data_IF_474020284260
#
_entry.id   IF_474020284260
#
_cell.length_a   1.000
_cell.length_b   1.000
_cell.length_c   1.000
_cell.angle_alpha   90.00
_cell.angle_beta   90.00
_cell.angle_gamma   90.00
#
_symmetry.space_group_name_H-M   'P 1'
#
loop_
_entity.id
_entity.type
_entity.pdbx_description
1 polymer ?
#
# COMPACT_ATOMS: atom_id res chain seq x y z
N UNK A 1 26.66 14.42 -1.28
CA UNK A 1 25.85 16.11 -1.31
C UNK A 1 24.47 15.53 -0.69
N UNK A 2 24.37 15.65 1.00
CA UNK A 2 23.18 15.39 1.41
C UNK A 2 22.11 16.30 0.89
N UNK A 3 20.99 15.95 0.13
CA UNK A 3 20.27 16.86 -0.06
C UNK A 3 18.98 17.14 1.05
N UNK A 4 18.73 17.81 1.11
CA UNK A 4 17.23 18.40 2.19
C UNK A 4 16.23 17.58 1.71
N UNK A 5 15.89 16.43 1.91
CA UNK A 5 14.88 15.87 1.57
C UNK A 5 13.43 16.46 2.66
N UNK A 6 12.65 17.76 1.95
CA UNK A 6 11.64 18.54 2.50
C UNK A 6 11.06 16.99 3.20
N UNK A 7 10.47 17.19 4.22
CA UNK A 7 9.95 16.38 4.86
C UNK A 7 8.38 16.92 5.07
N UNK A 8 7.61 15.89 3.82
CA UNK A 8 6.50 15.85 3.29
C UNK A 8 5.42 14.89 4.02
N UNK A 9 4.42 15.68 4.93
CA UNK A 9 3.30 15.16 5.42
C UNK A 9 2.87 14.04 4.55
N UNK A 10 3.12 12.26 4.93
CA UNK A 10 2.15 11.82 4.33
C UNK A 10 0.62 10.93 5.00
N UNK A 11 0.20 10.00 4.38
CA UNK A 11 -0.60 8.84 4.97
C UNK A 11 0.11 7.55 4.59
N UNK A 12 0.35 6.99 5.64
CA UNK A 12 0.56 5.38 5.53
C UNK A 12 -0.97 4.50 5.48
N UNK A 13 -0.93 3.74 4.51
CA UNK A 13 -1.95 2.70 4.18
C UNK A 13 -1.43 1.29 4.65
N UNK A 14 -2.26 0.30 5.11
CA UNK A 14 -1.74 -0.67 5.58
C UNK A 14 -3.15 -1.57 5.22
N UNK A 15 -3.22 -2.74 4.09
CA UNK A 15 -3.83 -3.45 4.02
C UNK A 15 -3.68 -5.24 4.62
N UNK A 16 -4.09 -5.90 5.18
CA UNK A 16 -4.24 -7.14 5.26
C UNK A 16 -5.62 -7.77 4.62
N UNK A 17 -5.18 -8.70 3.97
CA UNK A 17 -5.95 -10.14 3.74
C UNK A 17 -5.68 -11.13 4.02
N UNK A 18 -6.74 -12.29 4.22
CA UNK A 18 -6.40 -13.58 4.79
C UNK A 18 -7.53 -14.71 4.09
N UNK A 19 -7.17 -15.83 3.79
CA UNK A 19 -8.65 -16.55 3.30
C UNK A 19 -7.73 -18.26 3.56
N UNK A 20 -8.87 -18.72 3.44
CA UNK A 20 -8.30 -20.25 3.71
C UNK A 20 -8.82 -20.77 1.74
N UNK A 21 -7.84 -20.58 1.27
CA UNK A 21 -8.41 -21.10 -0.14
C UNK A 21 -6.51 -21.21 -0.70
N UNK A 22 -6.90 -22.00 -2.19
CA UNK A 22 -5.39 -22.88 -2.85
C UNK A 22 -4.32 -21.55 -3.87
N UNK A 23 -4.91 -20.30 -3.69
CA UNK A 23 -4.55 -18.99 -4.03
C UNK A 23 -3.71 -18.15 -3.06
N UNK A 24 -2.93 -17.23 -2.96
CA UNK A 24 -2.41 -16.31 -1.74
C UNK A 24 -3.53 -15.41 -2.45
N UNK A 25 -3.39 -14.25 -1.21
CA UNK A 25 -4.45 -13.17 -1.26
C UNK A 25 -3.58 -11.83 -1.50
N UNK A 26 -2.16 -11.70 -2.16
CA UNK A 26 -1.44 -10.72 -2.33
C UNK A 26 -2.58 -9.35 -3.16
N UNK A 27 -3.62 -9.68 -3.81
CA UNK A 27 -3.99 -8.75 -5.28
C UNK A 27 -4.92 -8.22 -3.88
N UNK A 28 -5.73 -9.17 -3.10
CA UNK A 28 -6.99 -7.93 -1.90
C UNK A 28 -6.61 -7.35 -1.18
N UNK A 29 -5.17 -7.66 -0.36
CA UNK A 29 -4.63 -7.05 0.12
C UNK A 29 -4.36 -5.62 -0.96
N UNK A 30 -3.67 -5.77 -2.27
CA UNK A 30 -2.75 -4.78 -2.77
C UNK A 30 -3.87 -3.78 -3.62
N UNK A 31 -5.10 -4.27 -3.85
CA UNK A 31 -6.03 -3.39 -4.37
C UNK A 31 -7.17 -2.66 -3.34
N UNK A 32 -6.98 -3.27 -1.73
CA UNK A 32 -7.12 -2.95 -0.37
C UNK A 32 -7.32 -1.45 0.03
N UNK A 33 -5.35 -1.62 -0.77
CA UNK A 33 -5.07 -0.29 -0.17
C UNK A 33 -4.92 0.52 -1.47
N UNK A 34 -4.84 0.29 -2.99
CA UNK A 34 -4.95 0.94 -3.38
C UNK A 34 -6.30 2.03 -3.65
N UNK A 35 -7.34 1.25 -3.75
CA UNK A 35 -9.16 1.60 -3.15
C UNK A 35 -8.89 2.74 -2.15
N UNK A 36 -8.37 2.46 -0.64
CA UNK A 36 -8.31 3.26 0.18
C UNK A 36 -7.12 4.95 -0.19
N UNK A 37 -6.36 4.40 -0.88
CA UNK A 37 -5.46 5.90 -1.32
C UNK A 37 -6.39 6.64 -2.16
N UNK A 38 -7.15 5.41 -3.01
CA UNK A 38 -8.09 6.65 -4.69
C UNK A 38 -8.92 7.67 -3.57
N UNK A 39 -9.03 7.02 -2.63
CA UNK A 39 -10.90 7.40 -2.06
C UNK A 39 -10.28 8.36 -1.17
N UNK A 40 -8.76 8.57 -0.44
CA UNK A 40 -8.84 9.58 0.48
C UNK A 40 -7.44 10.71 -0.99
N UNK A 41 -7.62 10.70 -2.00
CA UNK A 41 -7.41 11.51 -3.17
C UNK A 41 -8.69 12.20 -3.44
N UNK A 42 -9.44 11.30 -3.53
CA UNK A 42 -10.65 12.06 -4.17
C UNK A 42 -11.32 12.74 -2.78
N UNK A 43 -11.34 12.27 -1.38
CA UNK A 43 -11.83 13.16 -0.43
C UNK A 43 -10.94 15.04 -0.64
N UNK A 44 -9.73 14.51 -0.93
CA UNK A 44 -8.28 16.07 -0.46
C UNK A 44 -8.06 16.27 -1.92
N UNK A 45 -8.52 15.74 -3.12
CA UNK A 45 -8.19 16.83 -3.99
C UNK A 45 -8.59 17.97 -4.55
N UNK A 46 -9.05 18.46 -3.80
CA UNK A 46 -10.29 19.85 -3.84
C UNK A 46 -8.65 20.74 -3.41
N UNK A 47 -8.75 20.05 -2.50
CA UNK A 47 -7.74 20.88 -1.34
C UNK A 47 -5.93 21.01 -2.01
N UNK A 48 -5.80 19.53 -2.42
CA UNK A 48 -4.41 19.77 -2.61
C UNK A 48 -4.11 18.73 -4.50
N UNK A 49 -3.79 19.18 -5.33
CA UNK A 49 -3.85 18.16 -6.51
C UNK A 49 -2.42 17.88 -6.78
N UNK A 50 -1.57 18.11 -6.09
CA UNK A 50 0.09 17.88 -6.67
C UNK A 50 -0.07 16.47 -5.35
N UNK A 51 -0.44 15.76 -4.92
CA UNK A 51 -0.85 14.69 -4.04
C UNK A 51 -0.64 13.34 -4.83
N UNK A 52 0.37 12.74 -4.39
CA UNK A 52 1.46 11.41 -5.56
C UNK A 52 0.78 10.51 -4.13
N UNK A 53 0.30 9.49 -4.84
CA UNK A 53 0.16 8.11 -4.43
C UNK A 53 1.12 7.32 -4.97
N UNK A 54 1.80 6.82 -3.72
CA UNK A 54 3.57 6.14 -3.84
C UNK A 54 3.60 4.94 -3.68
N UNK A 55 4.72 4.08 -3.19
CA UNK A 55 4.94 2.95 -2.68
C UNK A 55 3.67 1.92 -2.19
N UNK A 56 3.28 1.74 -3.11
CA UNK A 56 2.10 0.66 -3.38
C UNK A 56 3.06 -0.66 -3.43
N UNK A 57 3.02 -1.36 -3.04
CA UNK A 57 3.85 -2.70 -2.53
C UNK A 57 3.04 -3.71 -1.64
N UNK A 58 3.60 -4.92 -1.69
CA UNK A 58 3.24 -6.11 -0.85
C UNK A 58 4.63 -5.69 0.24
N UNK A 59 4.35 -6.00 1.30
CA UNK A 59 5.21 -5.77 2.68
C UNK A 59 5.44 -7.37 3.27
N UNK A 60 4.49 -8.11 3.47
CA UNK A 60 4.37 -9.17 4.41
C UNK A 60 3.41 -10.33 3.50
N UNK A 61 3.56 -11.18 3.66
CA UNK A 61 2.78 -12.61 2.78
C UNK A 61 3.40 -14.14 3.25
N UNK A 62 2.04 -14.60 4.08
CA UNK A 62 2.15 -16.03 5.05
C UNK A 62 1.47 -16.92 3.69
N UNK A 63 2.32 -18.01 3.39
CA UNK A 63 1.59 -19.21 3.53
C UNK A 63 1.64 -19.70 2.22
N UNK A 64 0.94 -20.40 1.93
CA UNK A 64 1.07 -21.65 0.28
C UNK A 64 2.65 -22.46 0.32
N UNK A 65 3.27 -22.70 -1.10
CA UNK A 65 4.52 -23.38 -1.30
C UNK A 65 5.88 -22.38 -1.03
N UNK A 66 5.71 -20.94 -0.72
CA UNK A 66 6.80 -20.01 -0.50
C UNK A 66 7.02 -19.99 0.57
N UNK A 67 6.02 -20.57 1.91
CA UNK A 67 6.14 -19.69 3.43
C UNK A 67 5.80 -18.77 3.30
N UNK A 68 6.15 -18.30 4.71
CA UNK A 68 6.56 -16.47 5.01
C UNK A 68 7.48 -15.97 4.14
N UNK A 69 7.29 -14.99 3.79
CA UNK A 69 7.96 -13.81 3.17
C UNK A 69 7.95 -12.65 3.64
N UNK A 70 8.83 -11.96 4.02
CA UNK A 70 8.98 -10.47 4.30
C UNK A 70 9.35 -9.24 3.29
N UNK A 71 8.82 -8.93 2.69
CA UNK A 71 9.67 -7.99 1.21
C UNK A 71 9.76 -6.57 1.67
N UNK A 72 10.78 -6.07 2.20
CA UNK A 72 11.36 -4.25 2.13
C UNK A 72 11.34 -3.42 1.52
#
# INVERSE_FOLDING_TARGET
AQGNEKEFAHIEIKGTAKNVGKTGVEMEALVAVTTAALTIYDMAKAVDRAMHIENVRLVEKRGGKSGEIKLK
#
